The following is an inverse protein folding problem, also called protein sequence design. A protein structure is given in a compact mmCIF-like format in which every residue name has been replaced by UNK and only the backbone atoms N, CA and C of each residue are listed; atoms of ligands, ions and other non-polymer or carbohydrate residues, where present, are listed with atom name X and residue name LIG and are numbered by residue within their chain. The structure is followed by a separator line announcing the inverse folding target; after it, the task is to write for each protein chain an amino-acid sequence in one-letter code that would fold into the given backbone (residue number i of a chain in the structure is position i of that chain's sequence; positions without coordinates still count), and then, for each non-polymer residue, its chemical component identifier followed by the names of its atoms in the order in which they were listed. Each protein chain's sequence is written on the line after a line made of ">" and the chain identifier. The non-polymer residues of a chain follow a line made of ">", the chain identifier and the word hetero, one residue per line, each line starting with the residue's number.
data_IF_229253978405
#
_entry.id   IF_229253978405
#
_cell.length_a   1.000
_cell.length_b   1.000
_cell.length_c   1.000
_cell.angle_alpha   90.00
_cell.angle_beta   90.00
_cell.angle_gamma   90.00
#
_symmetry.space_group_name_H-M   'P 1'
#
loop_
_entity.id
_entity.type
_entity.pdbx_description
1 polymer ?
#
# COMPACT_ATOMS: atom_id res chain seq x y z
N UNK A 1 17.10 -2.54 11.88
CA UNK A 1 15.56 -2.80 11.66
C UNK A 1 14.86 -1.00 12.37
N UNK A 2 15.08 0.02 11.34
CA UNK A 2 14.69 1.13 11.73
C UNK A 2 12.88 1.30 11.72
N UNK A 3 12.65 1.05 12.52
CA UNK A 3 11.34 1.69 12.97
C UNK A 3 11.46 2.93 12.80
N UNK A 4 10.81 3.81 12.03
CA UNK A 4 10.74 5.36 11.72
C UNK A 4 10.22 5.98 13.21
N UNK A 5 11.63 6.60 13.81
CA UNK A 5 10.84 6.95 15.06
C UNK A 5 9.52 8.05 14.48
N UNK A 6 8.87 8.60 16.05
CA UNK A 6 7.64 9.40 15.78
C UNK A 6 8.23 10.87 14.80
N UNK A 7 9.03 10.71 15.09
CA UNK A 7 10.19 11.96 14.02
C UNK A 7 10.39 11.66 12.80
N UNK A 8 10.41 10.23 12.16
CA UNK A 8 10.66 10.09 10.72
C UNK A 8 9.44 10.05 10.29
N UNK A 9 8.05 9.38 11.15
CA UNK A 9 6.77 9.64 10.29
C UNK A 9 6.57 10.94 10.51
N UNK A 10 6.53 12.24 11.13
CA UNK A 10 6.72 13.41 10.87
C UNK A 10 7.73 13.60 10.06
N UNK A 11 8.70 13.64 9.66
CA UNK A 11 9.07 14.12 8.63
C UNK A 11 8.75 13.64 7.11
N UNK A 12 8.83 12.15 7.26
CA UNK A 12 7.65 11.53 6.01
C UNK A 12 6.48 12.06 5.39
N UNK A 13 5.55 12.70 6.17
CA UNK A 13 4.18 13.33 6.51
C UNK A 13 5.06 14.67 5.42
N UNK A 14 6.04 15.48 6.02
CA UNK A 14 6.19 16.97 5.39
C UNK A 14 6.66 16.57 4.12
N UNK A 15 7.98 15.63 4.01
CA UNK A 15 8.24 14.87 2.70
C UNK A 15 6.86 15.19 1.95
N UNK A 16 6.09 14.23 2.35
CA UNK A 16 4.65 14.15 1.11
C UNK A 16 4.33 15.29 0.67
N UNK A 17 3.76 16.09 1.78
CA UNK A 17 3.13 17.51 1.19
C UNK A 17 4.02 18.30 0.65
N UNK A 18 5.54 18.90 0.81
CA UNK A 18 6.52 19.52 0.03
C UNK A 18 6.57 18.83 -1.28
N UNK A 19 6.87 17.63 -1.38
CA UNK A 19 6.71 16.89 -2.69
C UNK A 19 5.35 17.41 -3.81
N UNK A 20 4.47 17.26 -3.34
CA UNK A 20 3.08 18.01 -3.27
C UNK A 20 3.16 18.76 -3.94
N UNK A 21 3.28 19.97 -3.45
CA UNK A 21 3.32 21.24 -3.41
C UNK A 21 4.00 21.46 -4.48
N UNK A 22 5.38 21.18 -4.48
CA UNK A 22 6.57 21.76 -5.50
C UNK A 22 6.40 20.68 -6.82
N UNK A 23 5.45 19.87 -6.48
CA UNK A 23 4.78 18.79 -7.91
C UNK A 23 6.09 18.54 -8.55
N UNK A 24 7.21 17.78 -7.30
CA UNK A 24 8.55 16.99 -7.79
C UNK A 24 8.78 15.89 -7.02
N UNK A 25 9.63 14.87 -7.34
CA UNK A 25 9.64 14.00 -6.84
C UNK A 25 11.32 13.44 -6.39
N UNK A 26 11.95 12.88 -5.91
CA UNK A 26 13.10 12.39 -5.37
C UNK A 26 13.61 11.44 -6.65
N UNK A 27 14.74 12.18 -7.63
CA UNK A 27 15.00 11.58 -8.79
C UNK A 27 16.00 10.19 -7.99
N UNK A 28 16.48 10.61 -6.84
CA UNK A 28 17.19 9.45 -6.89
C UNK A 28 16.89 7.64 -6.94
N UNK A 29 15.13 7.44 -7.11
CA UNK A 29 14.56 6.18 -6.97
C UNK A 29 14.33 6.46 -8.38
N UNK A 30 14.55 7.25 -9.47
CA UNK A 30 14.43 6.91 -11.12
C UNK A 30 14.97 5.68 -11.55
N UNK A 31 14.93 4.93 -11.85
CA UNK A 31 15.56 3.88 -12.63
C UNK A 31 15.49 4.08 -14.54
N UNK A 32 16.82 3.95 -14.92
CA UNK A 32 17.10 3.58 -16.14
C UNK A 32 17.04 2.56 -16.82
N UNK A 33 17.14 1.99 -18.36
CA UNK A 33 16.85 0.92 -18.96
C UNK A 33 15.88 0.03 -18.37
N UNK A 34 15.18 0.36 -18.46
CA UNK A 34 13.80 -0.57 -18.10
C UNK A 34 12.87 -0.86 -19.42
N UNK A 35 12.90 -1.96 -19.30
CA UNK A 35 11.91 -2.61 -20.64
C UNK A 35 10.54 -2.97 -20.13
N UNK A 36 9.73 -2.44 -20.95
CA UNK A 36 8.23 -2.39 -20.62
C UNK A 36 7.85 -3.19 -21.46
N UNK A 37 6.91 -4.51 -21.17
CA UNK A 37 5.92 -4.75 -21.91
C UNK A 37 4.85 -4.55 -23.19
N UNK A 38 4.87 -5.04 -23.89
CA UNK A 38 3.72 -4.17 -25.05
C UNK A 38 2.07 -3.62 -24.30
N UNK A 39 1.82 -5.07 -24.11
CA UNK A 39 0.12 -5.21 -23.56
C UNK A 39 0.22 -4.84 -21.95
N UNK A 40 -0.56 -4.39 -21.27
CA UNK A 40 -0.94 -4.59 -19.51
C UNK A 40 -1.23 -5.95 -19.69
N UNK A 41 -0.57 -6.69 -18.98
CA UNK A 41 -0.66 -7.61 -17.96
C UNK A 41 -2.59 -7.58 -16.74
N UNK A 42 -2.62 -6.30 -16.45
CA UNK A 42 -4.02 -6.35 -15.93
C UNK A 42 -4.80 -4.76 -16.17
N UNK A 43 -5.69 -4.34 -16.49
CA UNK A 43 -6.35 -3.12 -16.27
C UNK A 43 -7.09 -3.05 -15.26
N UNK A 44 -6.59 -2.08 -14.50
CA UNK A 44 -7.83 -1.32 -13.11
C UNK A 44 -8.35 -0.18 -13.43
N UNK A 45 -9.52 0.54 -12.26
CA UNK A 45 -9.85 1.82 -12.51
C UNK A 45 -8.59 2.93 -12.56
N UNK A 46 -7.79 2.60 -11.91
CA UNK A 46 -6.77 4.02 -11.87
C UNK A 46 -5.19 4.09 -12.56
N UNK A 47 -5.00 2.44 -12.74
CA UNK A 47 -3.61 2.08 -13.08
C UNK A 47 -3.52 0.97 -14.31
N UNK A 48 -2.51 0.35 -15.29
CA UNK A 48 -2.46 -0.60 -15.65
C UNK A 48 -1.18 -0.87 -15.04
N UNK A 49 -1.17 -2.68 -15.12
CA UNK A 49 -0.16 -3.42 -14.53
C UNK A 49 0.88 -3.94 -15.46
N UNK A 50 1.75 -3.49 -16.15
CA UNK A 50 2.99 -4.17 -16.93
C UNK A 50 4.08 -5.11 -16.44
N UNK A 51 4.12 -6.35 -17.14
CA UNK A 51 5.09 -6.98 -16.97
C UNK A 51 6.64 -6.00 -17.51
N UNK A 52 7.44 -6.88 -17.04
CA UNK A 52 8.74 -5.96 -17.76
C UNK A 52 10.34 -6.52 -17.45
N UNK A 53 11.21 -6.34 -17.63
CA UNK A 53 12.93 -6.40 -17.40
C UNK A 53 13.74 -5.36 -16.97
N UNK A 54 14.48 -5.90 -16.02
CA UNK A 54 15.17 -4.35 -15.50
C UNK A 54 16.88 -5.26 -15.28
N UNK A 55 17.92 -5.12 -15.71
CA UNK A 55 19.19 -5.71 -15.19
C UNK A 55 18.95 -6.98 -15.20
N UNK A 56 18.06 -7.56 -16.30
CA UNK A 56 17.71 -9.01 -16.08
C UNK A 56 16.85 -9.79 -15.33
N UNK A 57 16.50 -8.67 -14.26
CA UNK A 57 15.40 -9.22 -13.92
C UNK A 57 14.03 -8.89 -13.97
N UNK A 58 12.88 -9.43 -13.62
CA UNK A 58 11.47 -9.57 -14.26
C UNK A 58 10.83 -8.71 -13.17
N UNK A 59 10.11 -7.23 -13.57
CA UNK A 59 9.81 -6.59 -12.63
C UNK A 59 8.35 -6.46 -13.09
N UNK A 60 7.85 -5.58 -12.25
CA UNK A 60 5.95 -5.41 -12.60
C UNK A 60 6.29 -3.62 -12.83
N UNK A 61 4.95 -3.51 -13.28
CA UNK A 61 5.43 -1.78 -13.45
C UNK A 61 3.81 -1.24 -13.15
N UNK A 62 3.42 -0.43 -12.24
CA UNK A 62 2.27 0.14 -11.59
C UNK A 62 2.10 1.67 -12.49
N UNK A 63 1.25 1.69 -13.55
CA UNK A 63 1.51 2.66 -14.96
C UNK A 63 0.12 3.70 -14.51
N UNK A 64 0.37 4.73 -13.90
CA UNK A 64 -1.09 5.31 -13.37
C UNK A 64 -1.60 5.87 -14.71
N UNK A 65 -3.03 6.11 -15.29
CA UNK A 65 -3.66 6.53 -16.10
C UNK A 65 -4.03 8.05 -16.19
N UNK A 66 -3.24 8.80 -16.92
CA UNK A 66 -3.95 9.87 -16.79
C UNK A 66 -4.83 10.36 -17.83
N UNK A 67 -6.09 10.55 -17.75
CA UNK A 67 -7.49 10.45 -18.44
C UNK A 67 -7.68 12.19 -19.16
N UNK A 68 -7.20 13.41 -18.42
CA UNK A 68 -7.38 14.20 -18.76
C UNK A 68 -5.94 15.33 -18.37
N UNK A 69 -5.06 16.46 -19.30
CA UNK A 69 -4.77 16.75 -18.92
C UNK A 69 -4.86 17.74 -17.21
N UNK A 70 -5.31 18.42 -17.13
CA UNK A 70 -6.44 18.74 -15.78
C UNK A 70 -6.34 17.75 -14.44
N UNK A 71 -5.91 16.42 -14.60
CA UNK A 71 -6.07 15.39 -13.51
C UNK A 71 -4.55 14.64 -13.19
N UNK A 72 -3.43 15.83 -14.45
CA UNK A 72 -2.08 15.36 -14.39
C UNK A 72 -1.46 15.65 -12.90
N UNK A 73 -1.57 17.29 -12.40
CA UNK A 73 -1.15 17.40 -11.22
C UNK A 73 -1.27 16.37 -9.72
N UNK A 74 -2.74 16.30 -9.80
CA UNK A 74 -3.79 15.35 -9.13
C UNK A 74 -3.38 14.08 -8.97
N UNK A 75 -2.87 13.32 -10.24
CA UNK A 75 -2.08 11.79 -10.22
C UNK A 75 -0.90 12.13 -9.77
N UNK A 76 -0.40 12.90 -10.64
CA UNK A 76 0.97 12.80 -10.09
C UNK A 76 1.28 13.32 -8.35
N UNK A 77 0.25 14.09 -7.88
CA UNK A 77 0.20 14.31 -6.29
C UNK A 77 0.35 13.11 -5.53
N UNK A 78 -0.50 12.26 -6.28
CA UNK A 78 -0.90 10.87 -5.73
C UNK A 78 0.08 9.77 -5.37
N UNK A 79 0.69 9.70 -6.85
CA UNK A 79 1.88 9.05 -7.13
C UNK A 79 3.11 9.25 -6.27
N UNK A 80 3.18 10.35 -6.07
CA UNK A 80 4.39 11.05 -5.17
C UNK A 80 4.19 10.38 -4.12
N UNK A 81 2.79 10.77 -3.67
CA UNK A 81 2.93 10.25 -2.28
C UNK A 81 3.18 8.65 -1.51
N UNK A 82 2.07 8.03 -2.97
CA UNK A 82 2.24 6.53 -2.87
C UNK A 82 3.97 6.33 -2.72
N UNK A 83 4.55 6.37 -3.81
CA UNK A 83 6.32 6.46 -3.94
C UNK A 83 6.57 6.53 -2.65
N UNK A 84 6.22 7.77 -2.25
CA UNK A 84 7.24 8.19 -0.68
C UNK A 84 6.97 7.55 0.57
N UNK A 85 5.92 6.86 0.47
CA UNK A 85 5.69 6.06 2.01
C UNK A 85 5.95 4.66 1.28
N UNK A 86 6.18 4.53 0.22
CA UNK A 86 6.41 3.21 -0.19
C UNK A 86 7.91 3.00 -0.01
N UNK A 87 8.70 3.71 -0.47
CA UNK A 87 10.14 3.69 -0.22
C UNK A 87 10.70 3.68 1.12
N UNK A 88 10.05 4.20 1.98
CA UNK A 88 10.50 4.06 3.37
C UNK A 88 9.51 3.21 4.18
N UNK A 89 9.03 2.13 4.00
CA UNK A 89 8.78 1.05 4.04
C UNK A 89 9.09 -0.54 4.10
N UNK A 90 10.17 -1.36 4.97
CA UNK A 90 10.90 -2.52 5.02
C UNK A 90 10.31 -3.13 5.64
N UNK A 91 10.03 -4.31 5.36
CA UNK A 91 9.23 -5.69 5.88
C UNK A 91 8.82 -6.51 4.97
N UNK A 92 9.37 -8.04 5.79
CA UNK A 92 9.12 -9.26 4.86
C UNK A 92 7.73 -9.48 4.70
N UNK A 93 6.63 -8.94 4.75
CA UNK A 93 4.71 -9.00 4.28
C UNK A 93 4.82 -7.66 3.88
N UNK A 94 5.85 -7.04 3.64
CA UNK A 94 5.25 -5.82 2.62
C UNK A 94 6.17 -5.50 1.38
N UNK A 95 5.21 -5.34 -0.24
CA UNK A 95 5.52 -5.54 -1.49
C UNK A 95 6.95 -4.58 -1.37
N UNK A 96 8.29 -5.01 -1.64
CA UNK A 96 9.55 -4.78 -2.05
C UNK A 96 8.89 -3.25 -3.31
N UNK A 97 9.58 -2.28 -2.86
CA UNK A 97 9.91 -0.75 -3.79
C UNK A 97 10.91 -0.95 -4.34
N UNK A 98 10.55 -1.01 -5.72
CA UNK A 98 12.06 -0.59 -6.48
C UNK A 98 12.53 0.29 -6.82
N UNK A 99 12.01 1.40 -6.99
CA UNK A 99 11.64 2.85 -7.78
C UNK A 99 10.78 3.19 -8.71
N UNK A 100 10.97 4.36 -9.66
CA UNK A 100 10.09 4.95 -10.32
C UNK A 100 10.72 5.04 -11.84
N UNK A 101 10.11 4.74 -13.05
CA UNK A 101 9.99 4.29 -13.88
C UNK A 101 9.62 5.95 -15.11
N UNK A 102 10.01 6.35 -15.94
CA UNK A 102 9.58 7.47 -16.43
C UNK A 102 9.13 7.07 -18.13
N UNK A 103 8.00 6.41 -18.34
CA UNK A 103 8.11 5.92 -19.69
C UNK A 103 7.78 7.02 -20.93
N UNK A 104 7.61 8.30 -20.76
CA UNK A 104 7.45 8.95 -21.90
C UNK A 104 8.42 10.17 -21.41
N UNK A 105 9.53 10.78 -21.61
CA UNK A 105 10.26 12.11 -21.45
C UNK A 105 9.08 13.34 -21.42
N UNK A 106 8.46 13.19 -22.33
CA UNK A 106 7.36 14.24 -22.79
C UNK A 106 6.29 14.00 -21.79
N UNK A 107 5.44 13.19 -21.75
CA UNK A 107 4.19 12.62 -21.21
C UNK A 107 4.29 12.64 -19.62
N UNK A 108 5.64 12.63 -18.71
CA UNK A 108 5.93 12.08 -17.32
C UNK A 108 4.91 11.49 -16.99
N UNK A 109 4.44 10.14 -17.47
CA UNK A 109 4.04 8.71 -16.93
C UNK A 109 4.88 8.38 -15.90
N UNK A 110 4.41 8.61 -15.04
CA UNK A 110 5.33 8.23 -13.86
C UNK A 110 4.78 6.35 -13.46
N UNK A 111 5.40 5.51 -13.22
CA UNK A 111 5.50 4.24 -12.99
C UNK A 111 6.18 3.84 -11.72
N UNK A 112 4.95 2.91 -10.69
CA UNK A 112 6.00 2.62 -9.37
C UNK A 112 6.09 1.30 -10.17
N UNK A 113 7.69 0.72 -9.58
CA UNK A 113 8.15 -0.39 -9.87
C UNK A 113 7.97 -1.18 -8.57
N UNK A 114 8.21 -2.65 -9.06
CA UNK A 114 8.26 -3.27 -8.03
C UNK A 114 8.42 -5.19 -7.94
N UNK A 115 9.25 -5.97 -7.71
CA UNK A 115 9.21 -7.34 -7.77
C UNK A 115 7.72 -7.70 -8.77
N UNK A 116 8.07 -8.37 -9.78
CA UNK A 116 6.90 -9.62 -10.13
C UNK A 116 6.70 -10.37 -9.59
N UNK A 117 5.58 -10.28 -8.75
CA UNK A 117 4.91 -11.62 -7.78
C UNK A 117 4.24 -12.66 -8.69
N UNK A 118 5.09 -13.93 -9.65
CA UNK A 118 4.27 -14.57 -10.30
C UNK A 118 3.20 -15.67 -9.98
N UNK A 119 2.42 -15.69 -8.45
CA UNK A 119 1.78 -16.17 -7.72
C UNK A 119 0.65 -15.65 -7.54
N UNK A 120 0.65 -14.31 -7.90
CA UNK A 120 -0.21 -13.36 -8.46
C UNK A 120 -0.95 -12.68 -6.99
N UNK A 121 -2.36 -12.53 -6.69
CA UNK A 121 -2.88 -11.77 -5.94
C UNK A 121 -2.95 -13.59 -4.75
N UNK A 122 -3.48 -13.31 -3.11
CA UNK A 122 -3.74 -14.33 -2.55
C UNK A 122 -4.84 -14.96 -2.81
N UNK A 123 -6.13 -13.90 -3.46
CA UNK A 123 -7.23 -14.86 -3.79
C UNK A 123 -7.10 -15.38 -4.88
N UNK A 124 -6.52 -15.42 -5.94
CA UNK A 124 -5.93 -16.52 -6.98
C UNK A 124 -5.15 -17.62 -6.54
N UNK A 125 -4.28 -17.61 -6.21
CA UNK A 125 -3.51 -17.98 -5.40
C UNK A 125 -3.78 -19.68 -4.68
N UNK A 126 -5.12 -19.13 -3.72
CA UNK A 126 -5.79 -19.82 -3.33
C UNK A 126 -6.61 -20.40 -3.57
N UNK A 127 -7.31 -19.86 -4.90
CA UNK A 127 -8.19 -20.96 -6.10
C UNK A 127 -6.72 -22.19 -6.76
N UNK A 128 -5.73 -21.83 -7.11
CA UNK A 128 -4.73 -22.84 -7.40
C UNK A 128 -4.09 -23.82 -6.20
N UNK A 129 -3.97 -22.97 -5.49
CA UNK A 129 -2.99 -23.88 -3.88
C UNK A 129 -4.01 -24.31 -3.17
N UNK A 130 -5.28 -24.66 -3.52
CA UNK A 130 -6.32 -25.29 -2.35
C UNK A 130 -5.75 -25.91 -0.63
N UNK A 131 -4.66 -26.70 -1.00
CA UNK A 131 -3.91 -27.39 0.34
C UNK A 131 -3.34 -26.14 0.88
N UNK A 132 -2.95 -24.94 0.64
CA UNK A 132 -2.11 -23.96 1.29
C UNK A 132 -2.47 -23.84 2.98
N UNK A 133 -1.41 -23.67 4.06
CA UNK A 133 -2.25 -23.47 4.78
C UNK A 133 -2.41 -21.94 5.09
N UNK A 134 -3.84 -21.33 5.46
CA UNK A 134 -4.42 -20.34 5.08
C UNK A 134 -4.33 -19.15 6.81
N UNK A 135 -3.92 -20.58 7.81
CA UNK A 135 -3.30 -19.80 8.76
C UNK A 135 -2.36 -19.05 8.71
N UNK A 136 -1.40 -19.66 8.25
CA UNK A 136 0.20 -19.11 7.82
C UNK A 136 0.04 -18.17 6.99
N UNK A 137 -0.76 -17.92 6.06
CA UNK A 137 -0.64 -17.14 5.02
C UNK A 137 -1.56 -15.46 5.39
N UNK A 138 -2.39 -15.92 6.83
CA UNK A 138 -3.31 -14.75 7.49
C UNK A 138 -1.91 -14.72 8.39
N UNK A 139 -0.77 -15.20 9.14
CA UNK A 139 0.25 -14.62 9.93
C UNK A 139 1.09 -13.92 9.35
N UNK A 140 1.44 -14.32 8.08
CA UNK A 140 1.91 -13.02 7.00
C UNK A 140 1.28 -11.44 7.28
N UNK A 141 -0.22 -11.93 6.85
CA UNK A 141 -0.73 -10.51 6.19
C UNK A 141 -0.88 -9.59 7.52
N UNK A 142 -1.23 -10.73 8.79
CA UNK A 142 -1.22 -9.61 9.79
C UNK A 142 -0.22 -9.14 10.74
N UNK A 143 1.03 -9.90 10.34
CA UNK A 143 2.58 -9.07 10.42
C UNK A 143 2.95 -8.23 9.87
N UNK A 144 2.80 -8.09 8.50
CA UNK A 144 2.90 -6.34 7.36
C UNK A 144 1.77 -5.36 8.11
N UNK A 145 0.50 -6.06 8.52
CA UNK A 145 -0.13 -5.03 8.61
C UNK A 145 0.12 -4.13 10.06
N UNK A 146 0.40 -5.20 11.33
CA UNK A 146 0.92 -4.48 12.20
C UNK A 146 2.31 -3.80 12.26
N UNK A 147 3.07 -4.03 10.72
CA UNK A 147 4.33 -3.00 10.33
C UNK A 147 3.66 -1.96 9.87
N UNK A 148 2.95 -1.93 9.08
CA UNK A 148 1.91 -0.31 8.47
C UNK A 148 1.62 0.53 9.89
N UNK A 149 1.06 0.11 11.16
CA UNK A 149 0.15 0.37 12.37
C UNK A 149 1.16 1.01 12.96
N UNK A 150 2.10 0.42 13.04
CA UNK A 150 3.62 1.05 13.65
C UNK A 150 4.23 2.02 13.23
N UNK A 151 4.15 2.41 12.14
CA UNK A 151 4.58 3.39 11.16
C UNK A 151 3.58 4.49 10.87
N UNK A 152 2.34 4.16 11.68
CA UNK A 152 1.23 5.09 11.92
C UNK A 152 0.46 5.47 10.33
N UNK A 153 0.64 4.17 9.44
CA UNK A 153 -0.05 4.10 8.14
C UNK A 153 -1.50 3.34 8.72
N UNK A 154 -2.31 3.49 7.92
CA UNK A 154 -3.53 2.74 7.55
C UNK A 154 -3.86 2.02 5.92
N UNK A 155 -3.71 1.14 6.44
CA UNK A 155 -3.59 0.60 4.61
C UNK A 155 -4.61 1.17 4.11
N UNK A 156 -5.70 1.13 4.46
CA UNK A 156 -7.06 1.31 3.75
C UNK A 156 -7.59 1.09 2.62
N UNK A 157 -7.46 -0.10 1.71
CA UNK A 157 -8.19 -1.18 1.36
C UNK A 157 -7.26 -2.80 1.57
N UNK A 158 -7.34 -2.88 2.61
CA UNK A 158 -7.42 -4.21 2.72
C UNK A 158 -8.02 -5.20 2.36
N UNK A 159 -7.58 -6.50 0.96
CA UNK A 159 -8.61 -7.35 0.61
C UNK A 159 -7.47 -8.18 -0.26
N UNK A 160 -7.79 -9.56 -0.36
CA UNK A 160 -7.20 -10.22 -1.12
C UNK A 160 -6.63 -9.91 -2.50
N UNK A 161 -6.95 -9.48 -2.93
CA UNK A 161 -7.02 -8.90 -4.40
C UNK A 161 -5.17 -7.84 -4.09
N UNK A 162 -4.94 -7.01 -3.05
CA UNK A 162 -3.70 -6.34 -2.70
C UNK A 162 -3.28 -7.22 -1.83
N UNK A 163 -3.20 -8.38 -1.67
CA UNK A 163 -1.92 -9.09 -0.86
C UNK A 163 -1.29 -9.68 -2.13
N UNK A 164 -0.05 -9.68 -2.22
CA UNK A 164 0.79 -10.17 -3.08
C UNK A 164 0.90 -11.48 -2.74
N UNK A 165 1.28 -12.93 -3.43
CA UNK A 165 2.07 -14.32 -2.69
C UNK A 165 3.29 -14.33 -3.36
N UNK A 166 4.46 -14.33 -2.71
CA UNK A 166 5.77 -14.56 -3.01
C UNK A 166 5.99 -15.96 -3.56
N UNK A 167 6.96 -16.17 -4.27
CA UNK A 167 7.92 -17.83 -5.00
C UNK A 167 7.97 -18.97 -3.94
N UNK A 168 8.23 -18.53 -2.84
CA UNK A 168 8.19 -19.16 -1.53
C UNK A 168 7.00 -19.27 -0.38
N UNK A 169 5.80 -18.90 -0.88
CA UNK A 169 4.36 -18.94 -0.94
C UNK A 169 4.16 -18.27 0.49
N UNK A 170 4.81 -16.86 0.43
CA UNK A 170 4.52 -15.77 1.85
C UNK A 170 4.00 -14.60 1.09
N UNK A 171 2.74 -14.68 2.16
CA UNK A 171 1.68 -13.32 1.69
C UNK A 171 2.46 -11.83 1.95
N UNK A 172 2.50 -11.02 0.90
CA UNK A 172 2.93 -9.57 0.80
C UNK A 172 1.73 -8.53 0.43
N UNK A 173 1.65 -7.37 1.60
CA UNK A 173 0.36 -6.45 1.37
C UNK A 173 1.17 -5.69 0.16
N UNK A 174 0.21 -5.12 -0.19
CA UNK A 174 0.58 -4.24 -1.86
C UNK A 174 -0.48 -3.48 -1.64
N UNK A 175 -0.30 -1.94 -2.79
CA UNK A 175 -1.40 -1.09 -2.54
C UNK A 175 -2.21 -0.05 -1.06
N UNK A 176 -1.00 -0.39 -0.56
CA UNK A 176 -1.08 0.43 0.96
C UNK A 176 -1.31 2.20 0.23
N UNK A 177 -1.68 3.08 1.35
CA UNK A 177 -1.49 4.25 0.99
C UNK A 177 -2.16 5.10 0.27
N UNK A 178 -2.81 4.31 -0.56
CA UNK A 178 -3.61 5.14 -1.69
C UNK A 178 -5.00 5.47 -0.66
N UNK A 179 -5.63 5.20 -0.35
CA UNK A 179 -7.14 5.58 -0.14
C UNK A 179 -7.42 6.61 0.06
N UNK A 180 -6.64 7.62 0.37
CA UNK A 180 -6.84 9.40 0.45
C UNK A 180 -7.17 9.71 -1.11
N UNK A 181 -6.61 8.97 -2.25
CA UNK A 181 -6.46 9.36 -3.47
C UNK A 181 -7.70 9.20 -4.39
N UNK A 182 -8.09 7.70 -3.75
CA UNK A 182 -9.53 6.78 -4.15
C UNK A 182 -10.89 7.27 -3.95
N UNK A 183 -11.04 8.19 -2.90
CA UNK A 183 -12.20 8.86 -2.49
C UNK A 183 -11.77 10.57 -3.31
N UNK A 184 -10.82 10.89 -3.64
CA UNK A 184 -11.15 12.38 -4.43
C UNK A 184 -11.54 12.46 -5.81
N UNK A 185 -10.96 11.23 -6.31
CA UNK A 185 -11.58 10.45 -7.77
C UNK A 185 -12.58 9.76 -8.42
N UNK A 186 -13.40 9.77 -7.56
CA UNK A 186 -14.65 9.00 -7.49
C UNK A 186 -15.63 9.21 -8.23
N UNK A 187 -15.02 9.69 -9.43
CA UNK A 187 -15.89 9.84 -10.75
C UNK A 187 -16.48 8.58 -11.64
N UNK A 188 -14.94 7.62 -11.39
CA UNK A 188 -15.21 6.74 -12.94
C UNK A 188 -14.57 5.73 -11.82
N UNK A 189 -14.72 4.71 -11.24
CA UNK A 189 -14.35 3.48 -11.20
C UNK A 189 -15.29 2.34 -12.12
N UNK A 190 -14.95 1.22 -12.92
CA UNK A 190 -15.80 0.24 -13.45
C UNK A 190 -16.67 -0.19 -12.84
N UNK A 191 -17.78 -0.57 -13.17
CA UNK A 191 -18.99 -1.06 -12.15
C UNK A 191 -18.52 -2.70 -11.79
N UNK A 192 -17.72 -3.50 -12.03
CA UNK A 192 -17.20 -4.41 -11.94
C UNK A 192 -16.44 -4.78 -10.56
N UNK A 193 -15.17 -3.91 -10.82
CA UNK A 193 -14.22 -4.10 -9.77
C UNK A 193 -14.67 -3.31 -8.30
N UNK A 194 -15.15 -1.88 -8.33
CA UNK A 194 -15.64 -1.24 -7.47
C UNK A 194 -16.81 -1.66 -6.57
N UNK A 195 -17.28 -2.73 -6.70
CA UNK A 195 -18.61 -3.36 -6.14
C UNK A 195 -18.31 -4.29 -4.94
N UNK A 196 -17.29 -5.19 -5.25
CA UNK A 196 -16.22 -5.70 -4.28
C UNK A 196 -15.81 -5.35 -3.24
N UNK A 197 -15.21 -4.45 -3.23
CA UNK A 197 -14.16 -3.38 -2.31
C UNK A 197 -15.12 -2.61 -1.80
N UNK A 198 -16.58 -2.64 -1.34
CA UNK A 198 -17.29 -2.11 -0.59
C UNK A 198 -17.75 -3.36 1.02
N UNK A 199 -17.47 -4.66 0.56
CA UNK A 199 -17.57 -5.69 1.01
C UNK A 199 -16.88 -5.32 2.06
N UNK A 200 -15.82 -5.15 2.12
CA UNK A 200 -14.18 -4.95 2.98
C UNK A 200 -14.47 -3.47 3.68
N UNK A 201 -14.84 -2.81 3.64
CA UNK A 201 -15.44 -1.25 3.92
C UNK A 201 -15.83 -1.32 4.89
N UNK A 202 -15.06 -0.79 6.58
CA UNK A 202 -15.63 -0.59 7.68
C UNK A 202 -16.60 0.41 7.91
N UNK A 203 -18.53 0.24 8.41
CA UNK A 203 -19.58 0.55 8.63
C UNK A 203 -19.03 2.32 8.66
N UNK A 204 -18.30 2.61 9.82
CA UNK A 204 -17.96 4.20 10.00
C UNK A 204 -17.33 5.32 8.90
N UNK A 205 -16.59 4.42 7.52
CA UNK A 205 -16.47 4.69 6.30
C UNK A 205 -17.55 4.61 5.40
N UNK A 206 -18.47 4.56 5.04
CA UNK A 206 -19.55 3.98 4.66
C UNK A 206 -20.47 5.99 4.78
N UNK A 207 -20.83 5.87 6.04
CA UNK A 207 -21.55 6.87 6.25
C UNK A 207 -20.87 8.11 6.28
N UNK A 208 -20.09 7.99 5.19
CA UNK A 208 -18.79 9.58 4.86
C UNK A 208 -19.33 10.47 3.57
N UNK A 209 -20.30 11.17 3.71
CA UNK A 209 -21.32 11.74 2.58
C UNK A 209 -20.08 12.68 1.84
N UNK A 210 -19.57 12.78 2.85
CA UNK A 210 -18.11 14.29 1.69
C UNK A 210 -16.87 13.11 1.44
N UNK A 211 -17.16 12.00 1.68
CA UNK A 211 -15.68 10.97 1.17
C UNK A 211 -14.72 11.69 1.68
N UNK A 212 -14.30 12.33 2.54
CA UNK A 212 -12.99 12.80 3.65
C UNK A 212 -12.72 11.86 4.94
N UNK A 213 -13.15 11.30 5.30
CA UNK A 213 -12.74 10.12 6.57
C UNK A 213 -11.58 9.59 5.66
N UNK A 214 -10.92 9.81 6.14
CA UNK A 214 -9.69 8.93 5.79
C UNK A 214 -9.24 7.39 6.17
N UNK A 215 -9.13 6.07 5.82
CA UNK A 215 -9.35 5.10 6.72
C UNK A 215 -8.40 5.22 8.01
N UNK A 216 -8.65 4.30 8.92
CA UNK A 216 -7.83 4.32 10.46
C UNK A 216 -7.55 2.69 10.67
N UNK A 217 -6.37 2.62 12.07
CA UNK A 217 -5.90 1.07 12.26
C UNK A 217 -7.37 0.62 12.09
N UNK A 218 -8.16 1.04 13.08
CA UNK A 218 -9.53 0.62 13.45
C UNK A 218 -9.97 -0.24 12.22
N UNK A 219 -10.22 0.42 10.82
CA UNK A 219 -11.05 0.19 9.96
C UNK A 219 -10.07 -0.67 8.90
N UNK A 220 -9.07 -0.95 9.14
CA UNK A 220 -7.98 -1.58 8.93
C UNK A 220 -8.13 -3.24 9.54
N UNK A 221 -8.68 -3.16 10.59
CA UNK A 221 -9.02 -4.03 11.67
C UNK A 221 -10.64 -4.92 11.19
N UNK A 222 -11.19 -4.12 10.73
CA UNK A 222 -12.63 -5.03 10.06
C UNK A 222 -11.92 -5.54 8.88
N UNK A 223 -11.12 -4.70 8.08
CA UNK A 223 -11.27 -5.23 6.73
C UNK A 223 -10.34 -6.60 6.66
N UNK A 224 -9.14 -6.63 7.67
CA UNK A 224 -8.80 -7.99 8.18
C UNK A 224 -9.81 -9.16 8.30
N UNK A 225 -10.56 -8.54 9.21
CA UNK A 225 -11.54 -9.71 9.46
C UNK A 225 -12.03 -10.40 8.17
N UNK A 226 -12.55 -9.20 7.44
CA UNK A 226 -13.16 -9.74 6.17
C UNK A 226 -12.18 -10.38 4.99
N UNK A 227 -11.11 -9.93 5.10
CA UNK A 227 -10.33 -10.92 4.33
C UNK A 227 -10.02 -12.03 4.96
N UNK A 228 -9.68 -12.59 6.28
CA UNK A 228 -9.65 -14.02 6.84
C UNK A 228 -11.14 -14.43 6.20
N UNK A 229 -12.04 -13.65 6.23
CA UNK A 229 -13.16 -14.25 5.65
C UNK A 229 -13.15 -15.45 4.26
N UNK A 230 -12.86 -14.37 3.85
CA UNK A 230 -12.45 -14.76 2.17
C UNK A 230 -11.26 -16.00 2.25
N UNK A 231 -10.16 -16.02 2.79
CA UNK A 231 -9.37 -16.86 2.94
C UNK A 231 -9.39 -17.82 3.13
N UNK A 232 -10.11 -18.02 4.28
CA UNK A 232 -10.65 -19.22 4.74
C UNK A 232 -11.98 -20.27 3.76
N UNK A 233 -12.94 -19.39 3.45
CA UNK A 233 -14.00 -19.76 2.68
C UNK A 233 -14.42 -19.94 1.52
N UNK A 234 -13.39 -18.85 0.44
CA UNK A 234 -13.29 -18.81 -0.69
C UNK A 234 -14.40 -17.90 -0.63
N UNK A 235 -15.30 -17.52 0.11
CA UNK A 235 -16.05 -16.48 -0.20
C UNK A 235 -16.15 -14.91 0.13
N UNK A 236 -16.33 -14.09 -0.40
CA UNK A 236 -16.52 -12.62 0.05
C UNK A 236 -17.33 -12.19 1.26
N UNK A 237 -17.06 -11.24 1.76
CA UNK A 237 -18.19 -10.69 2.67
C UNK A 237 -18.90 -10.48 2.17
N UNK A 238 -20.43 -10.71 2.77
CA UNK A 238 -21.95 -10.75 2.41
C UNK A 238 -22.26 -11.32 1.14
N UNK A 239 -21.30 -12.54 1.07
CA UNK A 239 -21.39 -13.15 -0.44
C UNK A 239 -22.97 -13.35 -0.60
N UNK A 240 -23.94 -13.25 0.25
CA UNK A 240 -25.41 -13.98 0.15
C UNK A 240 -26.26 -12.21 -0.71
N UNK A 241 -25.69 -10.65 -0.25
CA UNK A 241 -25.77 -9.77 -0.95
C UNK A 241 -25.37 -9.94 -2.45
N UNK A 242 -26.15 -10.05 -3.81
CA UNK A 242 -25.93 -10.35 -5.32
C UNK A 242 -25.59 -8.64 -5.37
N UNK A 243 -25.97 -7.27 -5.07
CA UNK A 243 -25.87 -6.23 -5.00
C UNK A 243 -24.85 -5.48 -4.16
N UNK A 244 -24.19 -4.56 -4.34
CA UNK A 244 -23.31 -3.82 -3.66
C UNK A 244 -24.10 -2.78 -2.91
N UNK A 245 -25.48 -2.57 -3.37
CA UNK A 245 -26.35 -1.72 -2.73
C UNK A 245 -26.83 -2.49 -1.32
N UNK A 246 -27.10 -4.05 -1.56
CA UNK A 246 -27.34 -4.80 -0.27
C UNK A 246 -26.21 -4.71 0.43
N UNK A 247 -25.03 -4.93 0.27
CA UNK A 247 -24.10 -4.64 1.57
C UNK A 247 -24.15 -3.27 2.01
N UNK A 248 -24.25 -1.88 1.01
CA UNK A 248 -24.39 -0.63 2.17
C UNK A 248 -25.75 -0.94 2.71
N UNK A 249 -26.41 -1.42 2.65
CA UNK A 249 -27.76 -1.04 3.66
C UNK A 249 -27.60 -1.95 4.89
N UNK A 250 -27.06 -3.78 4.32
CA UNK A 250 -26.88 -4.25 5.75
C UNK A 250 -25.81 -3.63 6.55
N UNK A 251 -24.88 -2.97 6.23
CA UNK A 251 -23.81 -2.26 6.78
C UNK A 251 -24.32 -0.98 7.92
N UNK A 252 -25.35 -0.45 7.04
CA UNK A 252 -26.04 0.85 7.59
C UNK A 252 -26.95 0.36 8.70
N UNK A 253 -27.80 -0.95 8.45
CA UNK A 253 -28.18 -1.48 9.76
C UNK A 253 -27.27 -2.26 10.76
N UNK A 254 -26.14 -2.21 10.78
CA UNK A 254 -25.45 -2.83 11.79
C UNK A 254 -25.34 -4.35 11.78
N UNK A 255 -25.78 -5.09 10.14
CA UNK A 255 -25.73 -6.50 10.03
C UNK A 255 -23.87 -6.60 9.80
N UNK A 256 -23.04 -7.53 10.54
CA UNK A 256 -21.93 -8.54 10.11
C UNK A 256 -22.02 -9.47 8.96
N UNK A 257 -19.99 -9.64 8.76
CA UNK A 257 -20.57 -10.55 7.22
C UNK A 257 -21.07 -12.03 7.36
N UNK A 258 -21.54 -12.74 6.73
CA UNK A 258 -22.15 -14.01 6.64
C UNK A 258 -21.40 -15.08 7.47
N UNK A 259 -21.78 -15.44 8.93
CA UNK A 259 -21.12 -16.73 8.87
C UNK A 259 -21.73 -17.82 8.10
N UNK A 260 -20.32 -18.86 7.50
CA UNK A 260 -20.78 -19.80 6.75
C UNK A 260 -21.76 -20.67 7.03
N UNK A 261 -22.66 -21.85 5.91
CA UNK A 261 -23.36 -22.68 6.57
C UNK A 261 -23.23 -23.74 6.35
N UNK A 262 -23.24 -24.91 6.53
CA UNK A 262 -23.20 -26.24 5.86
C UNK A 262 -24.08 -26.51 4.74
N UNK A 263 -23.54 -26.31 3.55
CA UNK A 263 -23.72 -26.40 2.44
C UNK A 263 -23.65 -24.97 1.38
N UNK A 264 -23.21 -24.07 2.18
CA UNK A 264 -22.35 -23.20 1.14
C UNK A 264 -20.82 -23.60 0.78
N UNK A 265 -20.69 -23.58 -0.50
CA UNK A 265 -19.20 -24.22 -1.21
C UNK A 265 -17.86 -23.53 -0.41
N UNK A 266 -18.08 -24.23 0.47
CA UNK A 266 -16.82 -23.27 1.42
C UNK A 266 -15.65 -25.01 2.30
N UNK A 267 -14.76 -24.43 1.81
CA UNK A 267 -13.07 -25.33 2.21
C UNK A 267 -13.63 -25.77 3.45
N UNK A 268 -13.85 -26.97 3.66
CA UNK A 268 -14.50 -27.87 5.19
C UNK A 268 -13.79 -26.91 6.53
N UNK A 269 -14.63 -26.96 7.41
CA UNK A 269 -13.96 -26.68 8.13
C UNK A 269 -13.23 -25.51 8.87
N UNK A 270 -14.53 -23.85 8.90
CA UNK A 270 -14.22 -22.80 9.47
C UNK A 270 -13.93 -23.25 10.71
N UNK A 271 -12.86 -23.16 11.79
CA UNK A 271 -12.63 -23.72 13.15
C UNK A 271 -13.16 -22.59 13.58
N UNK A 272 -14.61 -22.92 15.15
CA UNK A 272 -14.79 -21.45 15.63
C UNK A 272 -14.03 -20.54 16.37
N UNK A 273 -12.77 -21.59 16.84
CA UNK A 273 -11.83 -20.05 17.25
C UNK A 273 -11.48 -19.06 16.08
N UNK A 274 -11.52 -19.20 14.73
CA UNK A 274 -11.64 -18.20 13.49
C UNK A 274 -12.40 -17.56 13.47
N UNK A 275 -13.37 -17.99 13.56
CA UNK A 275 -14.52 -17.17 13.39
C UNK A 275 -14.97 -16.29 14.54
N UNK A 276 -14.82 -16.59 15.90
CA UNK A 276 -14.70 -15.62 16.93
C UNK A 276 -13.43 -15.06 16.77
N UNK A 277 -12.38 -15.11 16.64
CA UNK A 277 -11.39 -13.89 16.28
C UNK A 277 -12.01 -13.20 14.99
N UNK A 278 -12.50 -13.78 13.83
CA UNK A 278 -13.00 -12.81 12.88
C UNK A 278 -14.22 -11.45 13.63
N UNK A 279 -15.04 -12.27 14.30
CA UNK A 279 -16.33 -11.73 15.03
C UNK A 279 -15.75 -10.35 16.13
N UNK A 280 -14.67 -10.70 16.53
CA UNK A 280 -14.05 -9.29 17.31
C UNK A 280 -13.50 -8.50 16.33
N UNK A 281 -12.99 -8.66 15.00
CA UNK A 281 -12.79 -7.51 14.03
C UNK A 281 -14.09 -6.64 13.38
N UNK A 282 -15.31 -7.20 13.94
CA UNK A 282 -16.61 -6.81 13.26
C UNK A 282 -17.46 -5.98 14.18
N UNK A 283 -16.88 -5.80 15.38
CA UNK A 283 -17.45 -4.95 16.56
C UNK A 283 -18.06 -3.47 16.10
N UNK A 284 -19.02 -2.67 16.08
CA UNK A 284 -19.78 -1.69 15.16
C UNK A 284 -18.79 -0.78 15.89
N UNK A 285 -18.37 -0.44 17.19
CA UNK A 285 -17.86 0.77 17.70
C UNK A 285 -16.11 0.31 17.34
N UNK A 286 -15.42 1.42 16.87
CA UNK A 286 -13.98 0.62 16.28
C UNK A 286 -13.24 0.39 17.30
N UNK A 287 -13.74 1.39 18.38
CA UNK A 287 -12.53 0.93 19.53
C UNK A 287 -12.93 0.05 20.31
N UNK A 288 -14.19 -0.79 20.40
CA UNK A 288 -14.35 -2.30 20.81
C UNK A 288 -13.84 -3.31 20.31
N UNK A 289 -13.23 -3.06 18.81
CA UNK A 289 -12.58 -3.94 17.88
C UNK A 289 -11.28 -4.19 18.39
N UNK A 290 -11.20 -5.75 18.83
CA UNK A 290 -9.70 -6.11 19.18
C UNK A 290 -8.48 -5.81 18.11
N UNK A 291 -7.10 -5.36 19.53
CA UNK A 291 -6.32 -5.02 18.20
C UNK A 291 -5.67 -6.15 18.03
N UNK A 292 -4.95 -5.36 16.90
CA UNK A 292 -3.73 -6.38 15.76
C UNK A 292 -2.82 -7.55 16.40
N UNK A 293 -2.62 -7.21 17.97
CA UNK A 293 -1.80 -7.63 18.92
C UNK A 293 -2.67 -8.78 19.51
N UNK A 294 -3.30 -8.85 20.02
CA UNK A 294 -4.58 -9.22 20.26
C UNK A 294 -4.82 -10.67 19.42
N UNK A 295 -5.24 -9.89 18.18
CA UNK A 295 -5.90 -10.90 17.40
C UNK A 295 -4.36 -12.23 16.70
N UNK A 296 -3.26 -11.47 16.70
CA UNK A 296 -1.83 -12.24 16.49
C UNK A 296 -2.00 -13.39 17.32
N UNK A 297 -1.74 -12.96 18.73
CA UNK A 297 -1.71 -14.17 19.57
C UNK A 297 -2.67 -14.90 19.53
N UNK A 298 -3.70 -14.84 19.13
CA UNK A 298 -5.10 -15.95 19.28
C UNK A 298 -4.73 -16.36 17.61
N UNK A 299 -3.83 -16.06 16.81
CA UNK A 299 -3.88 -16.62 15.53
C UNK A 299 -2.74 -17.89 15.53
N UNK A 300 -1.20 -17.01 16.27
CA UNK A 300 -0.67 -17.62 16.62
C UNK A 300 -0.55 -19.03 17.90
N UNK A 301 -1.03 -18.63 18.99
CA UNK A 301 -1.47 -19.62 19.93
C UNK A 301 -2.73 -21.07 19.53
N UNK A 302 -3.65 -20.72 18.63
CA UNK A 302 -3.95 -22.08 17.63
C UNK A 302 -3.51 -22.44 16.21
N UNK A 303 -2.25 -21.55 15.86
CA UNK A 303 -1.70 -22.33 15.03
C UNK A 303 -0.75 -23.56 15.26
N UNK A 304 -1.36 -24.37 14.78
CA UNK A 304 -0.66 -25.96 15.14
C UNK A 304 0.42 -26.12 14.13
N UNK A 305 0.22 -25.49 12.59
CA UNK A 305 0.97 -25.76 11.87
C UNK A 305 2.98 -25.57 12.09
N UNK A 306 4.04 -26.56 11.66
CA UNK A 306 5.07 -25.89 11.39
C UNK A 306 5.08 -24.87 10.22
N UNK A 307 5.77 -23.73 10.50
CA UNK A 307 5.91 -23.20 9.34
C UNK A 307 7.30 -23.97 8.43
N UNK A 308 7.60 -24.54 7.51
CA UNK A 308 7.95 -25.15 6.30
C UNK A 308 8.91 -24.52 5.19
N UNK A 309 7.52 -23.41 5.34
CA UNK A 309 8.09 -22.47 3.76
C UNK A 309 9.66 -21.54 4.69
N UNK A 310 10.29 -21.39 3.26
CA UNK A 310 11.76 -21.06 3.53
C UNK A 310 11.10 -19.81 4.70
N UNK A 311 11.87 -19.68 5.36
CA UNK A 311 11.98 -18.30 6.10
C UNK A 311 11.94 -17.23 5.18
N UNK A 312 11.67 -15.86 5.35
CA UNK A 312 12.09 -15.05 4.59
C UNK A 312 13.12 -14.32 5.72
N UNK A 313 14.18 -15.14 5.37
CA UNK A 313 15.77 -15.18 6.56
C UNK A 313 16.76 -15.87 5.13
N UNK A 314 16.74 -14.94 3.82
CA UNK A 314 17.18 -14.56 3.02
C UNK A 314 17.36 -13.26 2.96
N UNK A 315 17.89 -12.24 3.18
CA UNK A 315 17.66 -11.08 3.29
C UNK A 315 16.59 -10.97 1.54
N UNK A 316 15.83 -9.27 1.88
CA UNK A 316 16.03 -8.88 0.36
C UNK A 316 17.10 -8.44 -0.10
N UNK A 317 17.98 -9.74 -0.91
CA UNK A 317 19.02 -9.99 -1.70
C UNK A 317 18.46 -9.36 -2.94
N UNK A 318 17.49 -9.87 -3.12
CA UNK A 318 16.62 -9.26 -4.57
C UNK A 318 16.48 -7.70 -4.11
N UNK A 319 15.75 -7.46 -2.92
CA UNK A 319 15.36 -6.04 -2.70
C UNK A 319 16.61 -5.57 -2.60
N UNK A 320 17.77 -5.58 -1.54
CA UNK A 320 18.76 -5.15 -1.18
C UNK A 320 19.78 -5.03 -2.44
N UNK A 321 20.16 -6.43 -2.90
CA UNK A 321 20.78 -5.93 -3.94
C UNK A 321 20.51 -5.17 -5.49
N UNK A 322 18.89 -5.44 -5.28
CA UNK A 322 18.13 -4.24 -6.74
C UNK A 322 19.04 -2.95 -6.05
N UNK A 323 18.40 -2.19 -4.91
CA UNK A 323 18.64 -0.98 -4.32
C UNK A 323 20.25 -0.48 -3.87
N UNK A 324 21.15 -1.82 -3.66
CA UNK A 324 22.59 -1.34 -4.02
C UNK A 324 22.71 -1.32 -5.51
N UNK A 325 22.56 -2.20 -6.38
CA UNK A 325 22.66 -2.21 -7.97
C UNK A 325 22.01 -0.44 -8.18
N UNK A 326 21.28 -0.18 -7.43
CA UNK A 326 20.36 1.15 -7.53
C UNK A 326 21.00 2.25 -6.58
N UNK A 327 21.62 2.16 -5.57
CA UNK A 327 22.70 2.90 -4.70
C UNK A 327 24.13 3.07 -5.17
N UNK A 328 24.70 1.84 -6.38
CA UNK A 328 25.82 2.36 -7.07
C UNK A 328 25.30 3.73 -7.92
N UNK A 329 23.95 4.10 -8.41
CA UNK A 329 23.70 5.42 -9.03
C UNK A 329 22.96 6.57 -7.99
N UNK A 330 22.61 6.01 -6.87
CA UNK A 330 21.85 6.29 -5.85
C UNK A 330 22.85 6.79 -4.34
N UNK A 331 24.20 7.56 -4.35
CA UNK A 331 24.66 7.93 -2.98
C UNK A 331 24.36 9.40 -2.90
N UNK A 332 22.55 9.77 -2.32
CA UNK A 332 22.21 11.08 -1.56
C UNK A 332 21.61 10.37 -0.71
N UNK A 333 21.76 10.06 0.69
CA UNK A 333 21.17 10.16 2.13
C UNK A 333 20.53 11.46 2.40
N UNK A 334 19.13 11.50 1.93
CA UNK A 334 18.29 12.41 2.27
C UNK A 334 18.56 13.12 3.68
N UNK A 335 19.47 14.22 3.94
CA UNK A 335 20.05 14.96 4.75
C UNK A 335 18.87 15.85 6.00
N UNK A 336 18.35 14.71 6.95
CA UNK A 336 16.84 14.54 7.57
C UNK A 336 17.65 15.86 8.72
N UNK A 337 18.94 16.33 8.95
CA UNK A 337 19.28 17.45 9.75
C UNK A 337 19.04 18.92 9.00
N UNK A 338 19.28 19.08 7.60
CA UNK A 338 18.98 20.10 6.69
C UNK A 338 17.72 20.08 6.22
N UNK A 339 17.03 19.34 6.15
CA UNK A 339 15.44 19.19 5.64
C UNK A 339 14.45 19.94 7.24
N UNK A 340 15.13 19.51 8.33
CA UNK A 340 15.19 19.92 9.79
C UNK A 340 14.69 21.37 10.47
N UNK A 341 16.25 21.57 9.61
CA UNK A 341 17.01 23.33 10.03
C UNK A 341 16.09 24.04 8.69
N UNK A 342 15.77 23.38 7.45
CA UNK A 342 15.01 24.24 6.24
C UNK A 342 13.39 24.57 6.92
N UNK A 343 12.80 23.53 7.48
CA UNK A 343 11.11 23.76 8.23
C UNK A 343 11.35 24.39 9.59
N UNK A 344 12.69 24.62 9.80
CA UNK A 344 12.34 25.74 11.04
C UNK A 344 12.63 27.44 10.80
N UNK A 345 13.34 27.65 9.40
CA UNK A 345 13.31 28.72 8.75
C UNK A 345 12.14 29.02 7.99
N UNK A 346 11.05 28.51 7.88
CA UNK A 346 9.94 28.58 7.18
C UNK A 346 8.96 29.33 8.25
N UNK A 347 9.56 30.45 8.64
CA UNK A 347 8.49 30.95 10.00
C UNK A 347 7.62 31.95 8.77
N UNK A 348 6.23 31.29 8.70
CA UNK A 348 5.24 32.22 8.18
C UNK A 348 4.76 32.89 7.32
N UNK A 349 6.41 33.27 6.48
CA UNK A 349 6.23 34.43 5.27
C UNK A 349 5.85 33.48 3.87
N UNK A 350 4.57 34.18 3.25
CA UNK A 350 4.57 33.86 1.81
C UNK A 350 5.87 34.05 1.02
N UNK A 351 6.85 34.70 1.10
CA UNK A 351 8.02 34.64 0.09
C UNK A 351 8.80 33.47 0.63
N UNK A 352 8.95 32.86 1.53
CA UNK A 352 9.67 31.88 2.08
C UNK A 352 9.22 30.64 1.45
N UNK A 353 7.95 30.45 1.75
CA UNK A 353 7.08 29.36 0.83
C UNK A 353 7.90 29.27 -0.74
N UNK A 354 7.93 29.97 -1.30
CA UNK A 354 7.95 29.84 -2.86
C UNK A 354 10.28 29.40 -3.14
N UNK A 355 10.44 30.51 -1.73
CA UNK A 355 12.06 30.32 -1.75
C UNK A 355 12.18 28.65 -0.79
N UNK A 356 11.49 28.12 -0.10
CA UNK A 356 11.46 26.85 0.31
C UNK A 356 10.89 25.77 -0.87
N UNK A 357 10.05 26.61 -1.71
CA UNK A 357 9.34 25.26 -2.55
C UNK A 357 10.61 25.19 -3.57
N UNK A 358 11.68 26.01 -4.27
CA UNK A 358 12.74 26.47 -5.13
C UNK A 358 13.90 25.56 -4.23
N UNK A 359 14.16 26.10 -3.32
CA UNK A 359 15.34 24.51 -2.68
C UNK A 359 15.06 23.83 -2.24
N UNK A 360 13.52 23.38 -2.08
CA UNK A 360 13.12 21.72 -2.05
C UNK A 360 13.23 21.15 -3.69
N UNK A 361 12.79 21.95 -4.28
CA UNK A 361 13.18 21.95 -5.82
C UNK A 361 14.00 21.14 -6.19
N UNK A 362 15.36 22.19 -5.88
CA UNK A 362 17.07 22.05 -6.40
C UNK A 362 17.31 20.87 -5.41
N UNK A 363 16.56 20.33 -4.41
CA UNK A 363 17.54 19.28 -3.39
C UNK A 363 16.61 18.09 -3.86
N UNK A 364 15.81 18.23 -4.10
CA UNK A 364 14.91 16.62 -4.57
C UNK A 364 15.27 16.12 -6.21
N UNK A 365 15.16 17.24 -6.98
CA UNK A 365 15.64 17.17 -8.69
C UNK A 365 16.72 17.42 -8.67
N UNK A 366 17.98 17.83 -8.54
CA UNK A 366 19.35 17.43 -8.70
C UNK A 366 20.18 17.41 -7.15
N UNK A 367 21.45 16.60 -7.66
CA UNK A 367 22.22 16.63 -6.50
C UNK A 367 22.45 17.96 -6.70
N UNK A 368 22.58 18.78 -5.46
CA UNK A 368 23.64 20.05 -5.58
C UNK A 368 24.97 19.46 -4.95
N UNK A 369 25.97 20.06 -5.55
CA UNK A 369 27.24 20.58 -5.09
C UNK A 369 26.88 21.69 -3.95
N UNK A 370 27.04 21.21 -2.78
CA UNK A 370 26.86 22.06 -1.29
C UNK A 370 27.71 23.50 -1.58
N UNK A 371 28.35 23.55 -2.04
CA UNK A 371 29.20 24.74 -2.44
C UNK A 371 28.19 25.99 -3.25
N UNK A 372 27.36 25.76 -3.76
CA UNK A 372 27.40 26.75 -4.58
C UNK A 372 25.94 27.16 -3.99
N UNK A 373 24.94 26.53 -3.27
CA UNK A 373 23.64 27.52 -2.90
C UNK A 373 23.64 28.00 -1.97
N UNK A 374 24.64 28.68 -0.79
CA UNK A 374 24.81 29.84 0.33
C UNK A 374 25.97 31.10 -0.52
N UNK A 375 26.05 30.96 -1.62
CA UNK A 375 26.85 32.42 -2.58
C UNK A 375 26.00 33.02 -3.29
N UNK A 376 24.53 32.63 -2.76
CA UNK A 376 23.60 34.41 -3.62
C UNK A 376 22.82 34.73 -2.40
N UNK A 377 22.87 34.78 -0.99
CA UNK A 377 22.60 35.63 0.38
C UNK A 377 23.21 37.08 0.29
N UNK A 378 24.15 37.24 -0.56
CA UNK A 378 24.73 38.76 -0.55
C UNK A 378 25.13 39.11 -2.19
N UNK A 379 23.94 39.74 -3.07
CA UNK A 379 24.57 40.73 -3.93
C UNK A 379 23.25 41.58 -4.42
#
# INVERSE_FOLDING_TARGET
>A
MDILSKEGTRILGLLCRLAKSAGVYPQCYTLKGVEKEKDPFQGGGFADVYKGTHKGRTICLKVFRIYQQSNRTRVLSGCVREMLMWAHLSHVNILPFYGIFCLDEGARRLCLVSPWMKEGNLGEYLEHHPHTSRTLLVQDVIEGLLYLHQMSIAHGDLKTNNVLVSDDGRALLADFGLSTLAMTTAGVTSTAAAGRTTAFTAPELIDDVDGDKPPTKESDVWSFGCLCLEVFTGNPPFYRCRRDVHVMRALQMGEKPNQPRVGDDVCSILEDWVWDMMAECWETDPRERSTLMQIRHVLVANTSQFDQRPKATVKDMDRLAFLEDMGAQSRTEVDYQLVEQLIRDVGTDPYEFEWTTYVFRSFIADKPDHSAMFSRRYT
#
